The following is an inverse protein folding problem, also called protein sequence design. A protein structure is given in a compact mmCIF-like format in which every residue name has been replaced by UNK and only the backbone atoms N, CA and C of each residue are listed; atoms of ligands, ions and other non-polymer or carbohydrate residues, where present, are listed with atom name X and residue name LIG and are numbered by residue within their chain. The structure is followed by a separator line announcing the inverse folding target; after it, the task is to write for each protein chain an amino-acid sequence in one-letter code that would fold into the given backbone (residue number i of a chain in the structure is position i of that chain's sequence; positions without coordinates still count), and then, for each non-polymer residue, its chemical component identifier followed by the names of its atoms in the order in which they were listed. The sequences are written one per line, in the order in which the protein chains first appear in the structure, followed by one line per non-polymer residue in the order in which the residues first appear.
data_IF_297441296974
#
_entry.id   IF_297441296974
#
_cell.length_a   1.000
_cell.length_b   1.000
_cell.length_c   1.000
_cell.angle_alpha   90.00
_cell.angle_beta   90.00
_cell.angle_gamma   90.00
#
_symmetry.space_group_name_H-M   'P 1'
#
loop_
_entity.id
_entity.type
_entity.pdbx_description
1 polymer ?
#
# COMPACT_ATOMS: atom_id res chain seq x y z
N UNK A 1 32.08 4.94 -10.86
CA UNK A 1 31.05 5.28 -11.05
C UNK A 1 31.45 4.84 -12.49
N UNK A 2 31.29 3.83 -13.53
CA UNK A 2 31.34 4.30 -14.99
C UNK A 2 30.46 5.31 -15.75
N UNK A 3 31.45 5.63 -16.57
CA UNK A 3 30.72 6.59 -17.35
C UNK A 3 30.13 6.12 -18.67
N UNK A 4 28.70 6.26 -18.26
CA UNK A 4 27.37 5.67 -19.40
C UNK A 4 26.80 6.80 -20.40
N UNK A 5 26.65 6.64 -21.87
CA UNK A 5 26.05 7.03 -22.69
C UNK A 5 24.94 6.51 -23.54
N UNK A 6 23.75 7.06 -23.04
CA UNK A 6 22.31 6.35 -23.90
C UNK A 6 22.11 7.06 -25.37
N UNK A 7 22.25 6.32 -25.87
CA UNK A 7 22.31 6.93 -27.12
C UNK A 7 21.02 6.87 -27.92
N UNK A 8 20.47 8.00 -28.91
CA UNK A 8 19.20 8.37 -29.59
C UNK A 8 18.14 7.27 -29.04
N UNK A 9 17.35 7.26 -28.04
CA UNK A 9 16.48 7.13 -27.32
C UNK A 9 15.07 8.61 -27.48
N UNK A 10 14.08 8.14 -27.08
CA UNK A 10 12.84 9.10 -27.18
C UNK A 10 12.84 9.24 -25.63
N UNK A 11 13.70 10.45 -25.32
CA UNK A 11 13.78 11.15 -24.07
C UNK A 11 12.72 11.76 -23.42
N UNK A 12 11.89 11.19 -22.55
CA UNK A 12 10.87 12.51 -21.72
C UNK A 12 12.11 12.46 -20.63
N UNK A 13 11.63 13.70 -20.04
CA UNK A 13 12.36 14.36 -18.75
C UNK A 13 11.56 14.28 -17.56
N UNK A 14 10.13 13.68 -17.14
CA UNK A 14 9.67 13.77 -16.36
C UNK A 14 8.45 14.82 -16.39
N UNK A 15 8.81 16.10 -16.83
CA UNK A 15 7.98 17.40 -16.63
C UNK A 15 6.78 17.22 -17.25
N UNK A 16 6.51 16.53 -17.82
CA UNK A 16 5.03 16.69 -19.13
C UNK A 16 5.28 17.38 -20.35
N UNK A 17 6.85 18.20 -20.74
CA UNK A 17 7.02 18.14 -22.11
C UNK A 17 6.92 17.32 -23.27
N UNK A 18 6.93 17.50 -24.52
CA UNK A 18 7.00 16.57 -25.54
C UNK A 18 7.71 16.29 -25.25
N UNK A 19 8.04 14.89 -25.75
CA UNK A 19 9.48 13.89 -25.98
C UNK A 19 10.46 14.48 -26.81
N UNK A 20 11.46 14.31 -26.75
CA UNK A 20 12.29 14.31 -27.72
C UNK A 20 13.40 13.31 -28.13
N UNK A 21 14.17 13.06 -29.44
CA UNK A 21 14.90 12.30 -29.65
C UNK A 21 16.47 12.28 -28.95
N UNK A 22 17.09 11.94 -28.08
CA UNK A 22 18.22 12.52 -27.40
C UNK A 22 19.33 11.20 -26.85
N UNK A 23 20.26 12.23 -27.02
CA UNK A 23 21.57 11.26 -25.92
C UNK A 23 21.77 11.47 -24.54
N UNK A 24 22.07 10.87 -24.13
CA UNK A 24 22.29 11.35 -22.55
C UNK A 24 23.49 10.49 -22.06
N UNK A 25 24.05 11.95 -21.41
CA UNK A 25 25.79 11.00 -20.59
C UNK A 25 25.52 11.22 -19.23
N UNK A 26 25.97 10.10 -18.67
CA UNK A 26 25.97 10.38 -17.17
C UNK A 26 27.29 9.91 -16.67
N UNK A 27 27.47 10.54 -15.45
CA UNK A 27 29.03 10.75 -15.12
C UNK A 27 29.12 10.36 -13.47
N UNK A 28 29.67 9.80 -13.02
CA UNK A 28 29.89 9.77 -11.56
C UNK A 28 28.14 9.65 -10.77
N UNK A 29 27.65 8.96 -11.54
CA UNK A 29 26.25 8.94 -11.02
C UNK A 29 25.07 9.92 -11.28
N UNK A 30 25.46 11.20 -12.03
CA UNK A 30 24.62 12.08 -12.41
C UNK A 30 24.00 12.28 -13.85
N UNK A 31 23.37 12.42 -14.51
CA UNK A 31 23.11 13.00 -15.63
C UNK A 31 23.81 14.76 -15.34
N UNK A 32 25.46 14.36 -16.55
CA UNK A 32 25.87 15.33 -16.75
C UNK A 32 25.44 16.32 -18.17
N UNK A 33 25.09 15.65 -19.06
CA UNK A 33 24.37 16.45 -20.32
C UNK A 33 23.68 15.60 -20.95
N UNK A 34 22.19 16.46 -21.07
CA UNK A 34 21.41 15.99 -22.47
C UNK A 34 21.13 16.54 -23.59
N UNK A 35 21.37 15.83 -24.86
CA UNK A 35 21.98 16.88 -26.19
C UNK A 35 20.88 15.91 -27.70
N UNK A 36 20.09 16.72 -28.11
CA UNK A 36 19.71 16.10 -29.19
C UNK A 36 20.69 14.46 -29.96
N UNK A 37 19.65 13.97 -30.12
CA UNK A 37 20.38 12.73 -31.01
C UNK A 37 20.84 12.71 -32.41
N UNK A 38 21.95 13.18 -32.51
CA UNK A 38 22.89 13.68 -33.85
C UNK A 38 24.49 13.40 -33.47
N UNK A 39 25.02 12.25 -33.15
CA UNK A 39 26.35 11.80 -32.65
C UNK A 39 26.95 12.96 -31.61
N UNK A 40 26.28 14.29 -31.07
CA UNK A 40 26.94 15.36 -30.49
C UNK A 40 27.48 14.50 -28.89
N UNK A 41 27.14 13.87 -28.35
CA UNK A 41 27.48 13.30 -27.29
C UNK A 41 28.54 12.65 -27.59
N UNK A 42 30.37 12.69 -27.07
CA UNK A 42 31.13 11.79 -27.14
C UNK A 42 31.56 11.32 -25.49
N UNK A 43 30.96 9.75 -25.21
CA UNK A 43 31.47 9.79 -24.04
C UNK A 43 32.72 9.45 -23.68
N UNK A 44 34.04 9.42 -24.43
CA UNK A 44 35.57 9.16 -24.00
C UNK A 44 35.48 7.68 -24.33
N UNK A 45 36.42 7.02 -24.25
CA UNK A 45 37.24 5.89 -24.72
C UNK A 45 37.05 4.77 -23.87
N UNK A 46 36.37 5.14 -22.38
CA UNK A 46 36.29 4.07 -21.42
C UNK A 46 34.82 4.08 -21.69
N UNK A 47 33.80 4.89 -22.13
CA UNK A 47 32.15 4.95 -22.08
C UNK A 47 31.74 3.96 -22.27
N UNK A 48 30.34 3.21 -21.54
CA UNK A 48 29.66 2.33 -22.04
C UNK A 48 28.54 3.12 -22.47
N UNK A 49 28.47 2.37 -23.25
CA UNK A 49 27.17 2.86 -24.53
C UNK A 49 26.29 1.73 -24.59
N UNK A 50 25.13 2.06 -24.58
CA UNK A 50 23.84 1.88 -24.69
C UNK A 50 22.99 2.70 -25.86
N UNK A 51 22.88 1.43 -27.23
CA UNK A 51 21.92 2.38 -27.99
C UNK A 51 20.02 1.93 -27.43
N UNK A 52 20.03 3.14 -28.08
CA UNK A 52 18.63 3.33 -27.52
C UNK A 52 17.58 3.70 -28.17
N UNK A 53 18.13 3.22 -29.08
CA UNK A 53 17.09 3.36 -30.93
C UNK A 53 15.61 3.04 -30.68
N UNK A 54 14.15 3.75 -30.97
CA UNK A 54 13.36 2.59 -30.60
C UNK A 54 12.81 2.67 -29.75
N UNK A 55 13.35 2.99 -28.25
CA UNK A 55 13.28 3.18 -26.93
C UNK A 55 12.98 3.75 -26.35
N UNK A 56 12.19 4.27 -25.33
CA UNK A 56 11.64 5.22 -24.47
C UNK A 56 12.95 5.58 -23.38
N UNK A 57 13.06 6.73 -22.93
CA UNK A 57 14.15 6.63 -22.10
C UNK A 57 13.84 7.78 -21.24
N UNK A 58 13.40 7.29 -19.57
CA UNK A 58 12.42 7.93 -18.93
C UNK A 58 13.34 8.21 -17.41
N UNK A 59 13.33 9.38 -16.64
CA UNK A 59 13.21 8.99 -15.11
C UNK A 59 12.77 7.69 -14.78
N UNK A 60 13.68 7.03 -13.68
CA UNK A 60 13.11 5.61 -13.16
C UNK A 60 12.02 6.46 -11.98
N UNK A 61 11.33 5.25 -11.65
CA UNK A 61 10.12 4.79 -11.59
C UNK A 61 10.00 5.34 -10.14
N UNK A 62 9.35 6.39 -9.09
CA UNK A 62 9.08 6.49 -7.91
C UNK A 62 8.02 5.67 -7.18
N UNK A 63 8.00 4.81 -6.54
CA UNK A 63 6.88 3.98 -6.00
C UNK A 63 7.25 4.46 -4.50
N UNK A 64 6.18 5.57 -4.22
CA UNK A 64 5.88 6.41 -3.07
C UNK A 64 4.81 5.66 -2.11
N UNK A 65 4.81 3.94 -2.03
CA UNK A 65 3.74 3.57 -1.17
C UNK A 65 3.90 2.01 -1.52
N UNK A 66 4.72 1.30 -0.75
CA UNK A 66 5.45 0.38 -0.37
C UNK A 66 5.67 -0.46 0.75
N UNK A 67 5.72 -1.97 0.30
CA UNK A 67 5.37 -2.39 1.98
C UNK A 67 6.84 -3.63 1.71
N UNK A 68 8.05 -3.04 1.14
CA UNK A 68 9.34 -3.66 2.02
C UNK A 68 9.53 -3.90 2.72
N UNK A 69 9.70 -3.30 3.87
CA UNK A 69 10.20 -3.20 5.11
C UNK A 69 10.42 -4.49 5.67
N UNK A 70 9.94 -6.04 5.26
CA UNK A 70 10.46 -7.32 5.84
C UNK A 70 11.25 -7.77 4.26
N UNK A 71 10.73 -7.55 3.02
CA UNK A 71 11.57 -7.78 2.25
C UNK A 71 12.94 -7.39 1.74
N UNK A 72 13.18 -5.86 2.33
CA UNK A 72 14.52 -5.20 2.69
C UNK A 72 15.56 -5.94 3.46
N UNK A 73 15.23 -6.68 4.22
CA UNK A 73 15.56 -7.52 5.18
C UNK A 73 16.54 -8.36 4.92
N UNK A 74 15.69 -9.34 4.07
CA UNK A 74 16.20 -10.10 3.34
C UNK A 74 16.77 -10.24 1.86
N UNK A 75 16.41 -9.54 1.02
CA UNK A 75 16.64 -9.18 -0.61
C UNK A 75 16.61 -7.83 -0.42
N UNK A 76 17.29 -7.17 -0.35
CA UNK A 76 17.79 -5.41 0.00
C UNK A 76 17.97 -5.18 -1.67
N UNK A 77 17.63 -6.21 -2.85
CA UNK A 77 17.95 -5.71 -4.39
C UNK A 77 16.45 -5.54 -4.55
N UNK A 78 15.55 -6.00 -4.06
CA UNK A 78 14.36 -5.35 -4.64
C UNK A 78 13.82 -5.64 -6.11
N UNK A 79 14.59 -6.91 -6.55
CA UNK A 79 14.63 -7.34 -7.96
C UNK A 79 13.22 -7.02 -8.88
N UNK A 80 12.22 -7.19 -8.32
CA UNK A 80 10.98 -7.44 -8.69
C UNK A 80 10.43 -6.00 -9.35
N UNK A 81 10.74 -4.77 -8.21
CA UNK A 81 10.60 -3.86 -8.63
C UNK A 81 11.71 -3.20 -9.61
N UNK A 82 12.83 -3.26 -8.84
CA UNK A 82 13.76 -2.50 -10.18
C UNK A 82 13.63 -3.33 -11.93
N UNK A 83 12.90 -4.75 -12.17
CA UNK A 83 12.99 -5.20 -13.36
C UNK A 83 11.59 -4.52 -14.16
N UNK A 84 11.07 -3.46 -13.26
CA UNK A 84 9.85 -2.76 -13.61
C UNK A 84 9.93 -1.46 -13.64
N UNK A 85 11.27 -0.81 -13.63
CA UNK A 85 11.78 0.27 -14.08
C UNK A 85 11.92 1.13 -12.92
N UNK A 86 11.48 0.47 -11.74
CA UNK A 86 11.37 1.36 -10.08
C UNK A 86 12.70 1.76 -9.62
N UNK A 87 12.94 2.90 -9.66
CA UNK A 87 14.58 3.34 -9.23
C UNK A 87 14.62 3.43 -7.30
N UNK A 88 13.10 3.71 -7.32
CA UNK A 88 13.21 4.71 -5.57
C UNK A 88 12.05 4.08 -4.87
N UNK A 89 11.94 3.32 -3.75
CA UNK A 89 11.02 2.70 -2.98
C UNK A 89 10.75 3.77 -1.58
N UNK A 90 9.53 3.91 -1.12
CA UNK A 90 9.10 4.18 -0.15
C UNK A 90 8.39 2.98 0.85
N UNK A 91 8.78 3.00 1.88
CA UNK A 91 8.53 2.05 3.13
C UNK A 91 7.94 2.80 4.17
N UNK A 92 7.51 2.01 4.71
CA UNK A 92 7.45 2.72 6.54
C UNK A 92 5.51 2.84 6.34
N UNK A 93 5.03 2.57 5.18
CA UNK A 93 3.74 3.03 5.16
C UNK A 93 2.50 2.28 5.85
N UNK A 94 1.41 2.75 5.58
CA UNK A 94 0.06 2.70 6.17
C UNK A 94 0.29 2.10 8.23
N UNK A 95 0.78 3.42 8.65
CA UNK A 95 1.86 3.01 10.10
C UNK A 95 2.48 1.94 10.62
N UNK A 96 3.13 1.13 9.89
CA UNK A 96 3.83 -0.19 10.20
C UNK A 96 5.07 0.44 9.56
N UNK A 97 6.14 0.03 10.34
CA UNK A 97 7.56 0.48 10.31
C UNK A 97 8.42 -0.69 10.62
N UNK A 98 9.74 -0.90 10.65
CA UNK A 98 10.18 -1.84 11.36
C UNK A 98 11.22 -1.24 12.30
N UNK A 99 10.74 0.06 13.22
CA UNK A 99 11.99 1.30 13.06
C UNK A 99 11.96 0.70 14.81
N UNK A 100 10.83 1.27 15.21
CA UNK A 100 11.41 1.47 16.96
C UNK A 100 11.12 -0.21 17.88
N UNK A 101 9.78 -0.81 17.30
CA UNK A 101 9.25 -1.48 18.17
C UNK A 101 9.89 -2.95 17.73
N UNK A 102 9.50 -3.57 18.94
CA UNK A 102 10.34 -4.92 18.84
C UNK A 102 10.24 -5.65 17.61
N UNK A 103 10.88 -6.74 17.41
CA UNK A 103 10.74 -7.49 16.40
C UNK A 103 9.35 -8.34 16.07
N UNK A 104 8.70 -9.00 17.36
CA UNK A 104 7.55 -9.51 17.53
C UNK A 104 6.68 -8.84 17.41
N UNK A 105 6.52 -7.30 17.66
CA UNK A 105 5.62 -6.19 17.10
C UNK A 105 5.12 -5.93 16.16
N UNK A 106 6.53 -5.70 15.28
CA UNK A 106 6.77 -5.72 14.16
C UNK A 106 6.14 -6.34 13.24
N UNK A 107 6.40 -7.67 13.61
CA UNK A 107 5.62 -9.09 12.72
C UNK A 107 4.25 -8.95 12.54
N UNK A 108 3.79 -8.65 14.07
CA UNK A 108 2.31 -9.21 14.29
C UNK A 108 1.54 -7.89 13.76
N UNK A 109 1.89 -6.62 13.37
CA UNK A 109 1.74 -5.34 12.69
C UNK A 109 1.82 -5.45 11.09
N UNK A 110 2.37 -6.70 10.40
CA UNK A 110 2.84 -6.73 9.40
C UNK A 110 2.15 -7.76 8.83
N UNK A 111 2.43 -8.94 9.42
CA UNK A 111 2.02 -10.31 8.86
C UNK A 111 0.36 -10.27 8.59
N UNK A 112 -0.71 -9.71 8.84
CA UNK A 112 -1.64 -10.60 8.25
C UNK A 112 -1.91 -9.30 7.47
N UNK A 113 -1.78 -7.62 7.74
CA UNK A 113 -2.40 -6.82 6.95
C UNK A 113 -1.71 -7.06 5.55
N UNK A 114 -0.13 -7.54 5.41
CA UNK A 114 0.40 -7.62 3.99
C UNK A 114 0.28 -8.79 3.59
N UNK A 115 -0.42 -9.80 4.51
CA UNK A 115 -0.84 -11.35 4.22
C UNK A 115 0.45 -12.18 3.39
N UNK A 116 1.78 -11.89 4.20
CA UNK A 116 3.29 -12.65 4.49
C UNK A 116 2.79 -13.79 5.22
N UNK A 117 3.88 -14.41 5.58
CA UNK A 117 4.11 -15.38 6.53
C UNK A 117 4.69 -15.26 7.31
N UNK A 118 4.38 -15.06 8.51
CA UNK A 118 4.64 -14.70 9.70
C UNK A 118 5.54 -15.80 10.55
N UNK A 119 5.84 -16.54 10.16
CA UNK A 119 6.25 -18.28 10.31
C UNK A 119 7.84 -18.20 9.72
N UNK A 120 7.76 -17.23 8.54
CA UNK A 120 9.02 -16.28 7.80
C UNK A 120 9.24 -15.06 8.07
N UNK A 121 8.80 -14.42 8.31
CA UNK A 121 9.12 -12.96 8.87
C UNK A 121 9.36 -12.95 10.30
N UNK A 122 8.75 -13.32 11.07
CA UNK A 122 9.14 -13.29 12.58
C UNK A 122 10.73 -13.65 12.91
N UNK A 123 11.31 -14.84 12.52
CA UNK A 123 12.42 -15.64 12.77
C UNK A 123 13.83 -14.76 12.14
N UNK A 124 13.29 -14.33 10.66
CA UNK A 124 14.06 -13.55 10.11
C UNK A 124 14.31 -11.71 10.92
N UNK A 125 13.41 -11.29 11.37
CA UNK A 125 13.27 -10.02 12.14
C UNK A 125 14.28 -10.47 13.29
N UNK A 126 14.04 -11.80 14.04
CA UNK A 126 14.54 -11.85 15.65
C UNK A 126 16.06 -11.88 14.81
N UNK A 127 16.40 -12.74 14.26
CA UNK A 127 18.24 -12.73 13.83
C UNK A 127 18.58 -11.32 13.57
N UNK A 128 17.96 -10.39 12.32
CA UNK A 128 18.62 -9.17 11.68
C UNK A 128 18.31 -8.47 12.78
N UNK A 129 17.23 -7.73 13.56
CA UNK A 129 16.79 -6.30 14.42
C UNK A 129 17.54 -5.96 15.43
N UNK A 130 18.57 -5.54 15.19
CA UNK A 130 19.27 -4.99 16.35
C UNK A 130 19.16 -3.71 16.72
N UNK A 131 18.48 -2.53 16.50
CA UNK A 131 18.31 -1.36 16.64
C UNK A 131 16.97 -1.15 17.55
N UNK A 132 16.52 -0.29 17.81
CA UNK A 132 14.88 0.05 18.33
C UNK A 132 14.73 1.51 18.57
N UNK A 133 15.88 2.73 17.30
CA UNK A 133 15.50 3.82 17.20
C UNK A 133 15.99 4.14 16.07
N UNK A 134 15.19 4.85 14.79
CA UNK A 134 15.46 5.78 13.79
C UNK A 134 16.72 5.72 13.11
N UNK A 135 17.56 6.35 13.87
CA UNK A 135 18.98 6.26 13.97
C UNK A 135 19.33 4.85 13.54
N UNK A 136 19.56 3.94 14.90
CA UNK A 136 20.01 2.78 14.29
C UNK A 136 19.50 1.68 13.10
N UNK A 137 18.35 2.11 13.01
CA UNK A 137 17.62 1.55 11.84
C UNK A 137 17.89 2.34 10.32
N UNK A 138 18.79 3.25 10.64
CA UNK A 138 18.94 4.29 9.17
C UNK A 138 20.36 3.88 9.04
N UNK A 139 21.65 3.89 10.08
CA UNK A 139 22.60 3.07 9.77
C UNK A 139 23.04 1.74 9.08
N UNK A 140 21.16 0.75 9.66
CA UNK A 140 21.41 -0.46 9.22
C UNK A 140 20.92 -0.33 8.04
N UNK A 141 19.85 0.22 7.21
CA UNK A 141 19.68 0.41 5.93
C UNK A 141 20.94 0.74 4.94
N UNK A 142 21.56 2.30 5.72
CA UNK A 142 22.85 2.95 4.98
C UNK A 142 23.91 1.11 4.31
N UNK A 143 24.20 0.27 5.40
CA UNK A 143 24.80 -0.78 4.90
C UNK A 143 24.61 -1.90 4.29
N UNK A 144 23.22 -1.69 3.60
CA UNK A 144 22.70 -2.59 3.19
C UNK A 144 23.33 -2.49 1.82
N UNK A 145 23.42 -3.74 0.78
CA UNK A 145 23.99 -3.65 -0.49
C UNK A 145 21.97 -3.23 -1.63
N UNK A 146 22.04 -2.27 -1.59
CA UNK A 146 20.50 -1.44 -1.88
C UNK A 146 20.34 -1.79 -3.62
N UNK A 147 19.62 -2.04 -4.52
CA UNK A 147 19.00 -2.09 -5.68
C UNK A 147 18.32 -0.43 -5.88
N UNK A 148 17.24 -0.61 -5.50
CA UNK A 148 16.84 0.73 -5.48
C UNK A 148 17.09 1.68 -4.44
N UNK A 149 17.29 3.59 -4.80
CA UNK A 149 16.87 4.18 -3.74
C UNK A 149 15.93 3.57 -2.65
N UNK A 150 16.07 4.18 -1.54
CA UNK A 150 14.90 3.51 -0.53
C UNK A 150 14.49 4.93 0.79
N UNK A 151 13.36 5.25 0.20
CA UNK A 151 13.03 6.51 2.05
C UNK A 151 12.07 5.84 2.66
N UNK A 152 11.67 6.38 3.74
CA UNK A 152 10.80 5.75 4.87
C UNK A 152 9.95 6.72 5.16
N UNK A 153 8.69 6.43 6.31
CA UNK A 153 8.13 6.85 6.92
C UNK A 153 8.18 6.16 8.36
N UNK A 154 8.19 7.21 9.21
CA UNK A 154 7.83 6.53 10.80
C UNK A 154 6.42 5.92 10.77
N UNK A 155 6.36 4.48 10.74
CA UNK A 155 5.06 4.07 11.38
C UNK A 155 4.60 4.56 12.79
N UNK A 156 2.99 4.65 12.83
CA UNK A 156 2.67 5.36 13.92
C UNK A 156 1.66 4.44 15.20
N UNK A 157 1.98 3.28 14.27
CA UNK A 157 1.99 2.10 15.60
C UNK A 157 3.22 1.48 15.54
N UNK A 158 4.17 1.51 14.67
CA UNK A 158 5.76 1.05 15.20
C UNK A 158 5.80 1.75 16.59
N UNK A 159 6.02 3.30 16.73
CA UNK A 159 6.35 3.92 18.07
C UNK A 159 5.24 3.77 18.99
N UNK A 160 4.07 3.98 18.71
CA UNK A 160 3.09 3.44 19.39
C UNK A 160 3.20 2.39 20.09
N UNK A 161 3.80 0.93 19.96
CA UNK A 161 3.70 -0.07 20.39
C UNK A 161 5.11 -0.09 21.16
N UNK A 162 6.24 1.00 20.49
CA UNK A 162 7.55 1.33 21.52
C UNK A 162 7.25 1.45 22.92
N UNK A 163 6.07 2.65 23.03
CA UNK A 163 6.46 3.48 23.65
C UNK A 163 5.34 2.95 24.47
N UNK A 164 3.91 2.04 24.67
CA UNK A 164 3.01 1.45 25.26
C UNK A 164 2.88 -0.03 25.68
N UNK A 165 3.73 -0.65 24.69
CA UNK A 165 3.44 -2.03 24.33
C UNK A 165 2.21 -2.42 23.19
N UNK A 166 2.19 -3.50 22.81
CA UNK A 166 1.34 -4.04 21.96
C UNK A 166 -0.10 -4.27 22.65
N UNK A 167 -0.03 -4.76 23.45
CA UNK A 167 -1.91 -4.42 24.19
C UNK A 167 -2.61 -3.41 24.78
N UNK A 168 -1.65 -2.90 25.12
CA UNK A 168 -1.97 -1.39 25.67
C UNK A 168 -1.94 -0.52 24.36
N UNK A 169 -1.21 -0.56 23.58
CA UNK A 169 -1.72 0.08 22.13
C UNK A 169 -2.88 0.01 21.28
N UNK A 170 -3.04 -1.19 21.50
CA UNK A 170 -4.27 -1.77 21.26
C UNK A 170 -5.44 -1.78 21.83
N UNK A 171 -5.57 -1.19 23.04
CA UNK A 171 -6.79 -0.79 23.98
C UNK A 171 -7.29 0.44 23.81
N UNK A 172 -9.09 0.50 23.78
CA UNK A 172 -9.78 1.25 23.51
C UNK A 172 -9.73 2.26 25.06
N UNK A 173 -9.12 1.67 26.18
CA UNK A 173 -9.66 2.02 27.64
C UNK A 173 -7.77 2.40 27.85
N UNK A 174 -7.02 1.82 27.24
CA UNK A 174 -5.49 2.33 27.26
C UNK A 174 -5.24 4.16 26.48
N UNK A 175 -4.64 4.95 27.27
CA UNK A 175 -3.95 6.55 26.77
C UNK A 175 -2.73 6.30 27.19
N UNK A 176 -1.62 7.15 26.31
CA UNK A 176 -0.31 6.98 26.54
C UNK A 176 0.23 8.34 27.71
N UNK A 177 0.76 7.76 28.31
CA UNK A 177 1.22 8.65 29.77
C UNK A 177 1.88 9.63 29.15
N UNK A 178 2.56 10.68 29.92
CA UNK A 178 3.22 11.91 29.41
C UNK A 178 4.51 11.40 28.79
N UNK A 179 4.72 10.79 29.63
CA UNK A 179 6.34 9.76 29.10
C UNK A 179 6.12 9.51 28.23
N UNK A 180 5.48 8.19 27.85
CA UNK A 180 4.88 7.45 26.35
C UNK A 180 4.88 8.59 25.57
N UNK A 181 3.82 9.65 25.55
CA UNK A 181 3.68 10.52 24.54
C UNK A 181 5.08 11.27 24.15
N UNK A 182 5.97 11.35 25.44
CA UNK A 182 7.05 12.23 24.96
C UNK A 182 8.17 10.78 24.19
N UNK A 183 7.82 9.99 24.33
CA UNK A 183 8.92 9.04 23.67
C UNK A 183 8.58 9.00 22.12
N UNK A 184 7.61 8.77 21.99
CA UNK A 184 6.61 8.81 20.71
C UNK A 184 7.15 10.66 19.94
N UNK A 185 7.31 11.33 20.56
CA UNK A 185 7.95 12.56 20.11
C UNK A 185 9.01 12.84 19.87
N UNK A 186 10.12 11.89 20.99
CA UNK A 186 11.62 12.20 20.63
C UNK A 186 11.67 11.31 19.08
N UNK A 187 11.54 9.65 19.27
CA UNK A 187 11.72 9.36 18.12
C UNK A 187 11.13 9.67 16.87
N UNK A 188 10.40 10.06 16.71
CA UNK A 188 9.61 11.40 15.86
C UNK A 188 10.70 11.91 15.33
N UNK A 189 11.18 13.49 16.11
CA UNK A 189 11.95 14.37 15.63
C UNK A 189 13.60 13.39 15.49
N UNK A 190 13.59 12.29 16.37
CA UNK A 190 15.30 11.63 15.95
C UNK A 190 14.42 10.86 14.15
N UNK A 191 13.52 10.92 13.46
CA UNK A 191 13.42 9.87 12.66
C UNK A 191 13.69 10.99 11.20
N UNK A 192 13.05 12.23 11.35
CA UNK A 192 12.73 13.58 10.99
C UNK A 192 14.46 13.95 10.98
N UNK A 193 15.02 13.89 11.63
CA UNK A 193 16.61 14.50 12.01
C UNK A 193 17.52 13.41 10.79
N UNK A 194 17.00 11.85 11.66
CA UNK A 194 17.79 10.96 9.98
C UNK A 194 17.39 11.12 8.71
N UNK A 195 16.29 11.59 8.25
CA UNK A 195 16.25 12.11 7.06
C UNK A 195 14.72 11.11 6.62
N UNK A 196 14.54 10.52 7.42
CA UNK A 196 12.83 10.03 7.10
C UNK A 196 11.73 11.09 6.88
N UNK A 197 10.82 10.51 5.35
CA UNK A 197 9.80 11.46 4.97
C UNK A 197 8.70 12.28 5.52
N UNK A 198 8.53 11.58 6.87
CA UNK A 198 7.71 12.00 7.79
C UNK A 198 6.82 10.38 8.69
N UNK A 199 5.77 10.93 8.88
CA UNK A 199 4.79 9.79 9.95
C UNK A 199 3.72 9.40 8.96
N UNK A 200 3.93 8.07 8.84
CA UNK A 200 2.56 7.70 8.73
C UNK A 200 1.54 6.81 9.57
N UNK A 201 0.42 6.48 8.91
CA UNK A 201 -0.90 6.24 9.71
C UNK A 201 -1.86 5.62 9.43
N UNK A 202 -2.55 4.85 10.33
CA UNK A 202 -3.69 4.01 9.86
C UNK A 202 -5.08 4.61 10.36
N UNK A 203 -6.43 4.31 9.99
CA UNK A 203 -7.47 4.52 10.72
C UNK A 203 -8.28 3.62 10.56
N UNK A 204 -8.02 3.36 9.17
CA UNK A 204 -9.27 1.99 8.91
C UNK A 204 -9.07 0.83 10.07
N UNK A 205 -10.17 -0.08 10.39
CA UNK A 205 -9.99 -0.93 11.16
C UNK A 205 -9.78 -2.59 10.33
N UNK A 206 -9.77 -1.85 9.22
CA UNK A 206 -9.54 -3.34 8.52
C UNK A 206 -8.21 -4.27 8.37
N UNK A 207 -7.17 -3.04 8.86
CA UNK A 207 -5.75 -3.70 8.75
C UNK A 207 -5.70 -4.40 10.78
N UNK A 208 -5.02 -5.75 10.48
CA UNK A 208 -5.71 -6.44 11.43
C UNK A 208 -4.08 -6.86 12.09
N UNK A 209 -3.98 -7.05 13.92
CA UNK A 209 -2.87 -7.57 13.73
C UNK A 209 -2.79 -9.40 13.65
N UNK A 210 -1.53 -9.83 13.25
CA UNK A 210 -1.27 -11.52 13.52
C UNK A 210 -1.08 -11.57 14.94
N UNK A 211 -0.69 -12.91 14.88
CA UNK A 211 0.22 -13.30 16.38
C UNK A 211 -1.14 -13.13 17.43
N UNK A 212 -0.79 -14.24 18.70
CA UNK A 212 -2.02 -14.32 19.71
C UNK A 212 -1.76 -13.27 20.50
N UNK A 213 -1.00 -12.64 20.68
CA UNK A 213 -1.16 -11.34 21.86
C UNK A 213 -2.42 -10.78 22.14
N UNK A 214 -2.53 -10.24 20.60
CA UNK A 214 -3.22 -9.23 20.27
C UNK A 214 -4.18 -9.97 18.86
N UNK A 215 -4.51 -11.07 18.44
CA UNK A 215 -5.33 -11.62 17.33
C UNK A 215 -6.73 -10.95 16.75
N UNK A 216 -6.16 -10.48 15.61
CA UNK A 216 -7.47 -9.63 14.63
C UNK A 216 -8.37 -8.23 15.14
N UNK A 217 -7.06 -7.56 15.94
CA UNK A 217 -7.16 -6.58 16.78
C UNK A 217 -6.81 -5.86 15.55
N UNK A 218 -7.47 -4.49 15.56
CA UNK A 218 -6.93 -3.07 14.17
C UNK A 218 -5.50 -2.49 14.89
N UNK A 219 -4.61 -2.15 14.02
CA UNK A 219 -3.66 -1.50 13.73
C UNK A 219 -3.28 -0.60 15.22
N UNK A 220 -2.28 -0.92 16.13
CA UNK A 220 -2.18 0.25 17.32
C UNK A 220 -2.69 1.80 16.83
N UNK A 221 -2.53 2.58 15.93
CA UNK A 221 -2.92 3.95 15.44
C UNK A 221 -4.38 4.18 15.20
N UNK A 222 -5.40 3.15 14.64
CA UNK A 222 -6.74 3.29 15.15
C UNK A 222 -6.96 3.35 16.39
N UNK A 223 -6.34 3.35 17.30
CA UNK A 223 -6.61 3.75 18.94
C UNK A 223 -6.53 4.84 19.35
N UNK A 224 -5.28 5.79 18.47
CA UNK A 224 -4.68 6.77 18.74
C UNK A 224 -5.75 8.19 19.28
N UNK A 225 -5.20 8.80 20.21
CA UNK A 225 -6.36 9.70 20.56
C UNK A 225 -6.41 10.99 19.85
N UNK A 226 -7.04 11.94 19.78
CA UNK A 226 -7.11 13.38 19.59
C UNK A 226 -5.90 14.28 19.90
N UNK A 227 -5.36 14.02 21.13
CA UNK A 227 -4.43 14.46 21.84
C UNK A 227 -2.95 14.30 21.40
N UNK A 228 -2.79 12.72 20.87
CA UNK A 228 -1.47 11.92 20.31
C UNK A 228 -1.56 12.45 19.19
N UNK A 229 -2.45 12.18 18.44
CA UNK A 229 -2.17 12.89 17.11
C UNK A 229 -1.95 14.27 16.70
N UNK A 230 -2.45 15.19 18.05
CA UNK A 230 -2.43 16.96 17.77
C UNK A 230 -0.71 16.71 17.83
N UNK A 231 -0.42 15.87 18.95
CA UNK A 231 1.46 16.53 18.87
C UNK A 231 1.99 15.93 18.10
N UNK A 232 1.66 14.65 17.54
CA UNK A 232 2.85 14.33 16.34
C UNK A 232 2.38 15.00 15.23
N UNK A 233 1.32 15.67 15.06
CA UNK A 233 1.01 16.63 13.12
C UNK A 233 1.66 17.81 13.91
N UNK A 234 1.77 18.51 15.00
CA UNK A 234 2.33 19.69 15.16
C UNK A 234 4.07 19.40 14.96
N UNK A 235 4.76 18.61 15.09
CA UNK A 235 5.94 18.07 14.95
C UNK A 235 6.08 18.57 13.25
N UNK A 236 5.64 17.90 13.27
CA UNK A 236 5.47 17.47 11.43
C UNK A 236 5.22 18.64 10.78
N UNK A 237 4.22 19.88 11.35
CA UNK A 237 3.45 20.90 10.98
C UNK A 237 5.09 22.08 11.15
N UNK A 238 5.18 21.92 11.83
CA UNK A 238 6.28 22.74 12.14
C UNK A 238 7.86 22.54 11.59
N UNK A 239 7.85 21.29 11.57
CA UNK A 239 9.32 21.00 10.56
C UNK A 239 9.01 20.97 8.84
N UNK A 240 7.59 20.62 8.74
CA UNK A 240 7.54 20.74 7.19
C UNK A 240 7.55 19.15 6.57
N UNK A 241 7.76 18.43 7.33
CA UNK A 241 7.27 16.82 7.11
C UNK A 241 5.87 16.24 6.63
N UNK A 242 5.90 15.00 5.61
CA UNK A 242 4.28 14.73 5.51
C UNK A 242 3.48 13.43 6.41
N UNK A 243 2.85 14.05 6.75
CA UNK A 243 1.67 12.94 7.25
C UNK A 243 1.17 12.05 6.29
N UNK A 244 1.34 10.94 6.09
CA UNK A 244 0.85 9.90 5.12
C UNK A 244 -0.33 9.27 6.09
N UNK A 245 -1.37 9.30 5.61
CA UNK A 245 -2.25 8.82 6.23
C UNK A 245 -3.47 7.57 5.52
N UNK A 246 -4.23 6.49 6.08
CA UNK A 246 -5.32 6.07 5.36
C UNK A 246 -6.70 6.08 6.20
N UNK A 247 -7.55 6.71 5.70
CA UNK A 247 -9.00 7.33 6.00
C UNK A 247 -9.80 5.88 6.41
N UNK A 248 -10.63 5.40 7.39
CA UNK A 248 -11.88 5.30 7.78
C UNK A 248 -12.45 5.19 6.52
N UNK A 249 -12.35 3.93 5.65
CA UNK A 249 -13.42 4.13 4.47
C UNK A 249 -14.96 3.74 4.81
N UNK A 250 -15.33 3.54 5.79
CA UNK A 250 -16.49 3.65 6.59
C UNK A 250 -17.35 4.96 6.75
N UNK A 251 -16.81 5.45 7.97
CA UNK A 251 -16.48 6.80 8.10
C UNK A 251 -16.12 7.90 7.75
N UNK A 252 -16.93 8.88 6.75
CA UNK A 252 -16.92 9.87 6.03
C UNK A 252 -16.28 11.18 6.60
N UNK A 253 -16.66 11.16 8.17
CA UNK A 253 -16.63 12.13 9.04
C UNK A 253 -15.14 12.07 9.47
N UNK A 254 -14.36 11.16 9.06
CA UNK A 254 -13.37 11.08 9.52
C UNK A 254 -12.02 11.61 8.49
N UNK A 255 -12.15 11.47 7.08
CA UNK A 255 -11.77 12.04 5.94
C UNK A 255 -11.24 13.55 6.04
N UNK A 256 -12.71 14.47 6.78
CA UNK A 256 -13.09 15.49 6.86
C UNK A 256 -11.92 16.02 7.48
N UNK A 257 -12.43 15.23 9.09
CA UNK A 257 -11.63 15.33 9.89
C UNK A 257 -9.57 15.67 9.38
N UNK A 258 -9.03 14.58 8.75
CA UNK A 258 -8.07 14.57 7.89
C UNK A 258 -7.68 15.81 7.08
N UNK A 259 -8.46 16.51 6.64
CA UNK A 259 -8.33 17.45 5.27
C UNK A 259 -8.47 18.80 6.35
N UNK A 260 -9.28 19.15 7.32
CA UNK A 260 -9.11 19.86 8.32
C UNK A 260 -7.46 19.73 9.10
N UNK A 261 -6.99 18.88 9.52
CA UNK A 261 -5.70 18.79 10.08
C UNK A 261 -4.96 19.15 9.14
N UNK A 262 -4.84 19.24 7.84
CA UNK A 262 -3.91 19.76 6.52
C UNK A 262 -4.16 21.07 6.36
N UNK A 263 -4.95 21.27 6.71
CA UNK A 263 -5.46 22.90 6.01
C UNK A 263 -4.55 24.41 6.81
N UNK A 264 -4.28 24.53 6.52
CA UNK A 264 -2.95 26.14 6.12
C UNK A 264 -3.81 27.34 6.62
N UNK A 265 -5.27 27.56 7.09
CA UNK A 265 -5.69 28.75 7.32
C UNK A 265 -4.71 29.46 8.71
N UNK A 266 -4.24 30.47 8.75
CA UNK A 266 -3.60 30.95 9.83
C UNK A 266 -2.57 30.45 10.21
N UNK A 267 -2.13 29.33 9.82
CA UNK A 267 -1.00 28.28 10.10
C UNK A 267 -0.35 27.85 9.05
N UNK A 268 1.27 27.31 9.13
CA UNK A 268 1.79 26.69 7.96
C UNK A 268 1.06 25.47 7.89
N UNK A 269 0.54 24.92 6.16
CA UNK A 269 -0.24 23.29 6.46
C UNK A 269 0.21 22.25 6.69
N UNK A 270 -0.16 21.29 6.71
CA UNK A 270 0.87 20.03 7.12
C UNK A 270 0.77 19.42 5.71
N UNK A 271 1.83 19.37 5.37
CA UNK A 271 1.77 18.19 3.45
C UNK A 271 1.32 16.85 4.60
N UNK A 272 -0.14 16.48 3.26
CA UNK A 272 -0.95 15.31 4.01
C UNK A 272 -0.89 14.73 2.91
N UNK A 273 -0.72 13.26 2.63
CA UNK A 273 -1.07 12.74 1.32
C UNK A 273 -2.28 11.49 2.20
N UNK A 274 -3.01 11.20 1.27
CA UNK A 274 -4.23 10.19 1.77
C UNK A 274 -4.10 8.77 0.51
N UNK A 275 -4.25 7.93 0.87
CA UNK A 275 -4.68 6.67 0.13
C UNK A 275 -6.43 6.66 0.13
N UNK A 276 -6.86 6.27 -1.15
CA UNK A 276 -6.87 6.15 -2.53
C UNK A 276 -7.39 7.14 -3.19
N UNK A 277 -7.25 7.51 -4.30
CA UNK A 277 -8.03 8.04 -5.30
C UNK A 277 -7.91 6.99 -6.97
N UNK A 278 -9.31 6.38 -6.67
CA UNK A 278 -9.25 5.13 -7.45
C UNK A 278 -10.71 4.96 -8.33
N UNK A 279 -10.70 4.69 -9.43
CA UNK A 279 -12.13 4.42 -10.32
C UNK A 279 -12.86 3.10 -9.56
N UNK A 280 -13.29 3.19 -8.39
CA UNK A 280 -14.09 1.95 -8.14
C UNK A 280 -15.45 1.73 -8.71
N UNK A 281 -15.86 0.31 -9.30
CA UNK A 281 -16.71 -0.54 -9.61
C UNK A 281 -17.89 -0.12 -9.47
N UNK A 282 -17.73 -0.26 -7.73
CA UNK A 282 -18.88 -0.44 -6.88
C UNK A 282 -19.42 0.84 -6.65
N UNK A 283 -18.88 1.85 -6.59
CA UNK A 283 -19.10 3.41 -6.52
C UNK A 283 -18.32 4.64 -6.97
N UNK A 284 -18.72 4.33 -8.60
CA UNK A 284 -17.98 5.34 -9.49
C UNK A 284 -17.99 6.74 -9.56
N UNK A 285 -18.98 7.12 -8.51
CA UNK A 285 -19.02 8.46 -8.06
C UNK A 285 -17.59 9.68 -7.25
N UNK A 286 -17.00 8.21 -6.69
CA UNK A 286 -15.82 8.60 -5.79
C UNK A 286 -14.70 9.21 -6.41
N UNK A 287 -14.33 9.27 -7.30
CA UNK A 287 -13.31 9.49 -8.37
C UNK A 287 -13.55 11.33 -8.15
N UNK A 288 -15.12 11.81 -8.16
CA UNK A 288 -15.89 13.35 -7.95
C UNK A 288 -15.29 13.46 -6.80
N UNK A 289 -15.96 13.35 -6.20
CA UNK A 289 -16.02 12.97 -4.20
C UNK A 289 -14.12 13.72 -4.07
N UNK A 290 -13.33 12.53 -4.52
CA UNK A 290 -12.18 12.48 -4.19
C UNK A 290 -11.23 13.87 -4.67
N UNK A 291 -11.78 14.14 -5.79
CA UNK A 291 -11.22 15.21 -6.68
C UNK A 291 -11.91 16.88 -6.18
N UNK A 292 -13.24 16.53 -5.73
CA UNK A 292 -13.28 17.99 -5.30
C UNK A 292 -12.69 18.05 -3.61
N UNK A 293 -12.67 17.14 -3.03
CA UNK A 293 -12.08 17.21 -1.37
C UNK A 293 -10.52 17.26 -1.81
N UNK A 294 -9.46 16.83 -3.15
CA UNK A 294 -8.43 17.73 -3.05
C UNK A 294 -8.20 18.96 -3.76
N UNK A 295 -9.66 19.55 -4.34
CA UNK A 295 -9.75 21.10 -4.26
C UNK A 295 -9.76 21.88 -3.33
N UNK A 296 -10.88 21.26 -2.58
CA UNK A 296 -11.65 22.22 -1.10
C UNK A 296 -9.92 21.99 0.05
N UNK A 297 -9.03 21.20 0.06
CA UNK A 297 -8.30 21.21 0.77
C UNK A 297 -7.22 22.15 0.33
N UNK A 298 -6.65 22.20 -1.23
CA UNK A 298 -5.42 23.05 -1.47
C UNK A 298 -6.02 23.98 -1.73
N UNK A 299 -7.26 24.83 -2.45
CA UNK A 299 -7.64 26.21 -2.74
C UNK A 299 -8.00 26.62 -1.64
N UNK A 300 -8.72 26.24 -0.54
CA UNK A 300 -10.18 27.23 0.02
C UNK A 300 -9.10 26.88 1.15
N UNK A 301 -9.07 25.84 1.55
CA UNK A 301 -8.37 25.59 2.80
C UNK A 301 -6.58 25.78 3.50
N UNK A 302 -5.95 26.12 1.62
CA UNK A 302 -4.43 26.48 1.29
C UNK A 302 -3.56 25.77 2.25
N UNK A 303 -4.12 24.04 1.88
CA UNK A 303 -3.36 23.28 2.48
C UNK A 303 -2.33 22.66 1.20
N UNK A 304 -1.26 21.59 1.42
CA UNK A 304 -0.39 20.82 0.79
C UNK A 304 -1.06 19.04 0.79
N UNK A 305 -1.66 19.03 0.21
CA UNK A 305 -3.00 17.61 0.29
C UNK A 305 -2.41 16.88 -0.94
N UNK A 306 -2.41 16.24 -0.97
CA UNK A 306 -2.18 14.89 -2.38
C UNK A 306 -3.24 13.66 -2.25
N UNK A 307 -3.95 13.29 -3.01
CA UNK A 307 -4.05 11.71 -3.01
C UNK A 307 -3.12 11.14 -3.23
N UNK A 308 -3.05 9.66 -3.15
CA UNK A 308 -2.00 8.43 -3.88
C UNK A 308 -3.12 7.49 -4.77
N UNK A 309 -2.71 7.56 -5.80
CA UNK A 309 -3.30 6.55 -6.80
C UNK A 309 -2.20 5.27 -7.33
N UNK A 310 -3.03 3.97 -7.48
CA UNK A 310 -2.46 2.86 -8.19
C UNK A 310 -2.49 3.10 -9.71
N UNK A 311 -1.06 2.95 -9.87
CA UNK A 311 -0.33 3.24 -10.98
C UNK A 311 -1.27 1.82 -12.60
N UNK A 312 -2.00 1.14 -11.90
CA UNK A 312 -2.31 -0.03 -12.87
C UNK A 312 -4.27 -0.03 -12.66
N UNK A 313 -4.91 -0.65 -13.14
CA UNK A 313 -5.76 -1.22 -12.64
C UNK A 313 -5.82 -1.97 -11.56
N UNK A 314 -6.92 -2.30 -10.81
CA UNK A 314 -6.95 -2.77 -9.22
C UNK A 314 -7.40 -3.90 -9.78
N UNK A 315 -6.62 -5.00 -9.83
CA UNK A 315 -6.79 -6.20 -10.01
C UNK A 315 -6.62 -7.25 -9.05
N UNK A 316 -7.46 -8.09 -8.38
CA UNK A 316 -7.25 -8.57 -7.27
C UNK A 316 -7.30 -10.37 -7.73
N UNK A 317 -6.74 -10.70 -7.19
CA UNK A 317 -6.19 -12.65 -7.23
C UNK A 317 -6.10 -13.28 -6.02
N UNK A 318 -7.42 -13.89 -5.88
CA UNK A 318 -7.35 -14.82 -4.93
C UNK A 318 -6.85 -16.12 -4.21
N UNK A 319 -6.68 -17.21 -3.49
CA UNK A 319 -6.70 -18.13 -3.47
C UNK A 319 -7.74 -18.95 -1.93
N UNK A 320 -8.46 -19.03 -2.76
CA UNK A 320 -10.01 -19.24 -1.78
C UNK A 320 -10.00 -17.71 -1.38
N UNK A 321 -10.47 -17.42 -0.21
CA UNK A 321 -10.73 -16.31 0.59
C UNK A 321 -9.57 -15.89 1.09
N UNK A 322 -8.29 -15.88 1.31
CA UNK A 322 -7.32 -15.21 1.95
C UNK A 322 -7.24 -13.67 1.72
N UNK A 323 -7.89 -12.94 1.69
CA UNK A 323 -7.84 -11.73 1.34
C UNK A 323 -7.89 -10.82 2.55
N UNK A 324 -7.47 -9.27 2.47
CA UNK A 324 -7.96 -8.78 3.70
C UNK A 324 -9.66 -7.45 3.56
N UNK A 325 -9.76 -7.89 1.86
CA UNK A 325 -11.08 -7.62 1.53
C UNK A 325 -12.74 -8.22 2.03
N UNK A 326 -12.33 -9.41 2.41
CA UNK A 326 -12.93 -10.05 3.57
C UNK A 326 -13.35 -9.77 4.67
N UNK A 327 -12.30 -9.09 5.25
CA UNK A 327 -12.44 -7.98 6.75
C UNK A 327 -13.45 -6.74 6.62
N UNK A 328 -13.68 -6.53 5.05
CA UNK A 328 -15.11 -5.67 5.07
C UNK A 328 -16.17 -5.35 5.84
N UNK A 329 -16.42 -6.84 6.06
CA UNK A 329 -18.16 -7.24 6.35
C UNK A 329 -17.63 -8.30 7.34
N UNK A 330 -18.71 -8.30 8.57
CA UNK A 330 -19.06 -9.40 9.54
C UNK A 330 -18.44 -10.62 8.81
N UNK A 331 -18.99 -11.34 8.27
CA UNK A 331 -19.04 -12.85 7.49
C UNK A 331 -18.16 -13.22 6.81
N UNK A 332 -17.43 -12.24 6.11
CA UNK A 332 -16.21 -11.97 5.64
C UNK A 332 -14.48 -12.47 7.21
N UNK A 333 -15.26 -11.48 7.69
CA UNK A 333 -14.30 -11.20 8.79
C UNK A 333 -14.16 -12.39 9.64
N UNK A 334 -15.06 -13.00 9.71
CA UNK A 334 -15.09 -14.38 10.44
C UNK A 334 -14.54 -15.69 9.75
N UNK A 335 -14.47 -15.58 8.34
CA UNK A 335 -13.96 -16.65 7.79
C UNK A 335 -12.21 -16.35 7.96
N UNK A 336 -11.72 -14.69 7.52
CA UNK A 336 -10.24 -14.34 7.88
C UNK A 336 -10.02 -14.86 9.54
N UNK A 337 -11.07 -14.88 10.50
CA UNK A 337 -10.71 -15.11 11.81
C UNK A 337 -10.02 -17.04 11.73
N UNK A 338 -10.57 -17.41 11.11
CA UNK A 338 -10.33 -18.81 10.95
C UNK A 338 -9.26 -19.04 9.92
N UNK A 339 -8.45 -18.11 9.77
CA UNK A 339 -7.32 -18.22 8.46
C UNK A 339 -6.56 -19.78 8.43
N UNK A 340 -5.87 -20.07 9.78
CA UNK A 340 -5.35 -20.80 10.54
C UNK A 340 -6.17 -22.46 10.86
N UNK A 341 -7.55 -22.62 10.83
CA UNK A 341 -7.98 -23.46 11.08
C UNK A 341 -9.14 -24.04 9.62
N UNK A 342 -8.77 -24.80 8.76
CA UNK A 342 -9.57 -25.35 7.81
C UNK A 342 -10.88 -25.95 8.12
N UNK A 343 -10.93 -26.64 8.94
CA UNK A 343 -12.06 -27.46 9.84
C UNK A 343 -12.88 -26.46 9.85
N UNK A 344 -12.54 -25.87 10.87
CA UNK A 344 -13.49 -24.69 11.43
C UNK A 344 -14.10 -23.90 10.62
N UNK A 345 -13.08 -23.33 9.42
CA UNK A 345 -13.75 -22.66 7.98
C UNK A 345 -15.15 -23.65 7.33
N UNK A 346 -14.12 -24.89 7.24
CA UNK A 346 -15.25 -25.72 6.45
C UNK A 346 -16.59 -26.16 7.44
N UNK A 347 -16.18 -25.84 8.68
CA UNK A 347 -17.84 -26.44 8.89
C UNK A 347 -18.55 -24.85 9.52
N UNK A 348 -17.98 -23.52 9.45
CA UNK A 348 -18.63 -22.52 8.90
C UNK A 348 -19.49 -22.21 7.67
N UNK A 349 -18.75 -22.71 6.47
CA UNK A 349 -19.31 -22.72 5.18
C UNK A 349 -20.49 -23.32 4.68
N UNK A 350 -20.40 -24.37 5.33
CA UNK A 350 -21.39 -25.39 5.38
C UNK A 350 -22.55 -25.28 6.22
N UNK A 351 -22.56 -24.34 7.63
CA UNK A 351 -23.87 -23.78 8.48
C UNK A 351 -24.91 -22.46 7.50
N UNK A 352 -26.03 -23.40 7.45
CA UNK A 352 -27.43 -22.46 6.87
C UNK A 352 -27.29 -21.56 7.25
N UNK A 353 -27.08 -21.54 8.20
CA UNK A 353 -27.19 -20.06 8.93
C UNK A 353 -26.03 -18.84 8.86
N UNK A 354 -24.60 -19.39 8.64
CA UNK A 354 -24.23 -18.52 8.09
C UNK A 354 -24.04 -18.45 6.85
N UNK A 355 -24.39 -18.69 5.38
CA UNK A 355 -24.99 -18.72 4.39
C UNK A 355 -25.54 -18.02 4.26
N UNK A 356 -26.67 -17.92 4.55
CA UNK A 356 -28.00 -16.77 4.83
C UNK A 356 -27.19 -15.61 5.35
N UNK A 357 -26.43 -15.20 6.25
CA UNK A 357 -26.25 -14.09 6.50
C UNK A 357 -24.67 -13.26 5.18
N UNK A 358 -24.43 -14.32 4.82
CA UNK A 358 -23.07 -14.14 3.89
C UNK A 358 -23.77 -13.75 2.37
N UNK A 359 -24.80 -14.28 1.91
CA UNK A 359 -25.40 -13.92 0.72
C UNK A 359 -26.07 -12.52 1.22
N UNK A 360 -26.76 -12.20 2.66
CA UNK A 360 -27.83 -11.29 2.29
C UNK A 360 -26.53 -10.07 2.53
N UNK A 361 -25.47 -10.06 2.86
CA UNK A 361 -24.18 -9.31 3.16
C UNK A 361 -23.84 -8.89 1.76
N UNK A 362 -23.55 -9.96 1.04
CA UNK A 362 -23.30 -9.88 -0.95
C UNK A 362 -23.77 -9.12 -1.53
N UNK A 363 -25.65 -8.94 -1.32
CA UNK A 363 -26.47 -8.59 -1.84
C UNK A 363 -26.94 -7.17 -1.57
N UNK A 364 -26.04 -6.90 -0.47
CA UNK A 364 -26.71 -5.58 0.07
C UNK A 364 -26.11 -4.27 -0.76
N UNK A 365 -26.31 -3.69 -1.28
CA UNK A 365 -26.33 -2.31 -2.61
C UNK A 365 -25.85 -1.42 -2.19
N UNK A 366 -26.31 -0.81 -1.37
CA UNK A 366 -26.36 0.52 -0.15
C UNK A 366 -25.22 0.52 0.70
N UNK A 367 -24.20 -0.51 0.89
CA UNK A 367 -23.43 -0.35 1.83
C UNK A 367 -21.70 -0.22 1.40
N UNK A 368 -21.23 0.93 2.24
CA UNK A 368 -20.27 1.39 1.38
C UNK A 368 -19.26 0.23 1.20
N UNK A 369 -18.96 -0.36 0.09
CA UNK A 369 -17.72 -1.35 -0.63
C UNK A 369 -16.76 -1.17 -1.34
N UNK A 370 -15.42 -1.69 -1.24
CA UNK A 370 -14.56 -1.26 -2.17
C UNK A 370 -14.76 -2.87 -3.17
N UNK A 371 -14.67 -3.89 -2.57
CA UNK A 371 -15.66 -4.75 -3.14
C UNK A 371 -16.59 -4.75 -3.95
N UNK A 372 -16.79 -4.80 -5.21
CA UNK A 372 -18.44 -4.41 -5.95
C UNK A 372 -19.13 -5.52 -5.51
N UNK A 373 -18.93 -7.09 -5.17
CA UNK A 373 -19.27 -8.61 -4.60
C UNK A 373 -20.31 -8.84 -5.45
N UNK A 374 -19.63 -8.57 -6.95
CA UNK A 374 -20.13 -8.91 -8.34
C UNK A 374 -19.31 -10.45 -8.38
N UNK A 375 -20.05 -11.55 -8.68
CA UNK A 375 -19.59 -13.13 -8.77
C UNK A 375 -19.73 -13.46 -10.15
N UNK A 376 -20.45 -12.78 -10.90
CA UNK A 376 -19.98 -12.57 -12.50
C UNK A 376 -18.90 -12.21 -13.30
N UNK A 377 -18.09 -11.32 -12.11
CA UNK A 377 -17.06 -10.39 -12.72
C UNK A 377 -16.04 -11.48 -11.75
N UNK A 378 -16.50 -12.24 -11.04
CA UNK A 378 -14.97 -13.00 -10.62
C UNK A 378 -14.92 -14.60 -11.22
N UNK A 379 -13.99 -14.38 -11.72
CA UNK A 379 -13.29 -15.57 -12.70
C UNK A 379 -12.48 -16.86 -12.55
N UNK A 380 -12.52 -18.11 -12.59
CA UNK A 380 -11.64 -18.96 -12.20
C UNK A 380 -10.03 -18.87 -12.61
N UNK A 381 -8.77 -19.26 -12.04
CA UNK A 381 -8.39 -19.00 -13.21
C UNK A 381 -7.50 -20.31 -13.12
N UNK A 382 -7.57 -20.94 -11.57
CA UNK A 382 -6.91 -22.44 -11.71
C UNK A 382 -8.47 -23.07 -10.61
N UNK A 383 -8.28 -24.50 -10.70
CA UNK A 383 -8.94 -25.57 -9.98
C UNK A 383 -8.49 -26.88 -10.06
N UNK A 384 -8.81 -27.51 -9.25
CA UNK A 384 -8.69 -28.88 -9.20
C UNK A 384 -9.76 -29.75 -9.90
N UNK A 385 -10.52 -29.01 -10.66
CA UNK A 385 -11.24 -29.04 -11.63
C UNK A 385 -11.26 -28.12 -12.89
N UNK A 386 -10.54 -29.17 -14.09
CA UNK A 386 -10.56 -28.11 -15.03
C UNK A 386 -11.51 -27.53 -15.72
N UNK A 387 -12.70 -27.69 -15.67
CA UNK A 387 -13.94 -28.09 -16.19
C UNK A 387 -14.06 -26.31 -15.52
N UNK A 388 -13.96 -25.73 -14.19
CA UNK A 388 -14.03 -24.51 -13.79
C UNK A 388 -13.46 -23.57 -14.56
N UNK A 389 -12.82 -23.79 -15.13
CA UNK A 389 -11.32 -22.47 -15.20
C UNK A 389 -11.90 -21.76 -16.54
N UNK A 390 -11.87 -20.72 -16.26
CA UNK A 390 -11.97 -20.05 -17.47
C UNK A 390 -13.44 -19.17 -17.09
N UNK A 391 -14.61 -19.66 -16.55
CA UNK A 391 -15.80 -19.22 -16.20
C UNK A 391 -16.04 -18.58 -14.97
N UNK A 392 -16.94 -17.75 -15.05
CA UNK A 392 -17.31 -17.07 -13.35
C UNK A 392 -18.36 -17.87 -12.26
N UNK A 393 -18.42 -17.21 -11.58
CA UNK A 393 -18.76 -18.60 -10.13
C UNK A 393 -20.09 -18.44 -10.53
N UNK A 394 -21.23 -17.48 -11.49
CA UNK A 394 -23.03 -17.62 -11.86
C UNK A 394 -22.62 -18.52 -12.88
N UNK A 395 -22.01 -18.66 -13.80
CA UNK A 395 -21.39 -19.27 -15.25
C UNK A 395 -21.15 -21.09 -14.75
N UNK A 396 -20.36 -21.37 -13.35
CA UNK A 396 -20.72 -22.76 -12.41
C UNK A 396 -22.45 -22.67 -12.10
N UNK A 397 -22.86 -21.94 -11.34
CA UNK A 397 -23.67 -21.52 -10.78
C UNK A 397 -24.89 -22.39 -11.74
N UNK A 398 -25.48 -21.40 -12.85
CA UNK A 398 -26.44 -21.82 -14.40
C UNK A 398 -25.92 -22.91 -14.60
N UNK A 399 -25.04 -23.71 -14.95
CA UNK A 399 -24.83 -25.12 -15.13
C UNK A 399 -25.44 -26.21 -14.22
N UNK A 400 -24.93 -25.78 -12.74
CA UNK A 400 -25.23 -26.74 -11.76
C UNK A 400 -26.98 -26.75 -11.21
N UNK A 401 -27.74 -25.45 -12.01
CA UNK A 401 -28.57 -25.14 -11.31
C UNK A 401 -28.93 -24.81 -10.05
N UNK A 402 -27.77 -23.92 -9.27
CA UNK A 402 -27.53 -23.57 -8.18
C UNK A 402 -27.79 -22.63 -7.78
N UNK A 403 -27.64 -21.58 -6.55
CA UNK A 403 -27.72 -20.24 -6.26
C UNK A 403 -26.42 -19.66 -6.65
N UNK A 404 -25.43 -18.86 -6.97
CA UNK A 404 -24.42 -18.19 -7.16
C UNK A 404 -23.48 -18.19 -5.99
N UNK A 405 -24.45 -17.67 -4.98
CA UNK A 405 -23.39 -17.56 -3.53
C UNK A 405 -23.22 -19.10 -2.39
N UNK A 406 -24.41 -20.08 -3.19
CA UNK A 406 -23.79 -20.96 -2.36
C UNK A 406 -22.72 -21.70 -3.53
N UNK A 407 -23.25 -21.77 -4.56
CA UNK A 407 -21.89 -22.57 -5.46
C UNK A 407 -20.87 -22.12 -4.99
N UNK A 408 -20.89 -20.44 -4.72
CA UNK A 408 -18.97 -20.04 -4.30
C UNK A 408 -18.46 -20.48 -3.25
N UNK A 409 -19.63 -20.61 -2.13
CA UNK A 409 -19.29 -20.98 -0.72
C UNK A 409 -19.06 -22.74 -1.15
N UNK A 410 -19.68 -23.16 -1.59
CA UNK A 410 -19.57 -24.63 -1.61
C UNK A 410 -18.07 -25.03 -2.53
N UNK A 411 -17.56 -24.60 -4.00
CA UNK A 411 -16.39 -24.03 -4.24
C UNK A 411 -15.11 -23.87 -3.43
N UNK A 412 -15.18 -22.93 -2.39
CA UNK A 412 -14.70 -22.83 -1.39
C UNK A 412 -14.20 -23.51 -0.20
N UNK A 413 -15.43 -24.39 0.35
CA UNK A 413 -15.03 -25.63 1.02
C UNK A 413 -14.50 -26.63 0.40
N UNK A 414 -14.60 -26.78 -0.53
CA UNK A 414 -14.36 -28.09 -1.35
C UNK A 414 -12.69 -27.55 -1.99
N UNK A 415 -12.51 -26.83 -2.11
CA UNK A 415 -10.90 -26.57 -2.93
C UNK A 415 -10.24 -25.40 -1.95
N UNK A 416 -10.61 -24.83 -0.83
CA UNK A 416 -10.19 -23.72 -0.31
C UNK A 416 -8.92 -23.10 -1.18
N UNK A 417 -7.39 -22.98 -0.88
CA UNK A 417 -6.59 -22.11 -1.43
C UNK A 417 -5.98 -22.66 -2.52
N UNK A 418 -6.44 -24.26 -3.03
CA UNK A 418 -6.95 -24.72 -4.50
C UNK A 418 -7.19 -24.00 -5.25
N UNK A 419 -8.21 -23.16 -5.37
CA UNK A 419 -8.98 -22.74 -6.28
C UNK A 419 -8.45 -21.48 -6.31
N UNK A 420 -8.11 -20.86 -7.33
CA UNK A 420 -7.48 -19.22 -7.85
C UNK A 420 -8.63 -18.37 -8.45
N UNK A 421 -8.90 -17.58 -8.28
CA UNK A 421 -10.04 -16.27 -9.07
C UNK A 421 -9.76 -15.27 -8.82
N UNK A 422 -9.81 -14.50 -10.13
CA UNK A 422 -9.86 -12.87 -10.57
C UNK A 422 -11.09 -12.07 -10.26
N UNK A 423 -10.58 -10.62 -10.10
CA UNK A 423 -12.22 -9.59 -10.23
C UNK A 423 -11.15 -8.47 -10.50
N UNK A 424 -11.92 -7.47 -11.24
CA UNK A 424 -11.07 -5.87 -11.02
C UNK A 424 -12.31 -5.09 -10.33
N UNK A 425 -11.87 -4.34 -9.37
CA UNK A 425 -12.18 -3.66 -8.03
C UNK A 425 -12.20 -2.16 -8.63
N UNK A 426 -11.30 -1.62 -8.98
CA UNK A 426 -11.07 -0.06 -9.75
C UNK A 426 -10.29 -0.09 -10.79
N UNK A 427 -10.31 1.37 -11.56
CA UNK A 427 -9.11 2.13 -12.07
C UNK A 427 -9.61 0.53 -13.78
N UNK A 428 -10.86 0.10 -13.90
CA UNK A 428 -11.82 -0.86 -14.64
C UNK A 428 -12.09 0.22 -16.16
N UNK A 429 -11.60 2.06 -16.46
CA UNK A 429 -12.28 2.66 -17.26
C UNK A 429 -10.86 3.73 -17.59
N UNK A 430 -10.23 2.94 -18.32
CA UNK A 430 -8.97 3.53 -18.81
C UNK A 430 -8.92 5.11 -19.24
N UNK A 431 -10.27 5.87 -19.66
CA UNK A 431 -10.54 6.87 -19.85
C UNK A 431 -10.50 7.33 -18.47
N UNK A 432 -11.08 7.36 -17.48
CA UNK A 432 -11.54 7.98 -16.03
C UNK A 432 -9.89 7.86 -15.41
N UNK A 433 -9.06 6.71 -15.44
CA UNK A 433 -8.17 6.56 -15.12
C UNK A 433 -6.50 7.34 -15.54
N UNK A 434 -7.01 7.92 -16.99
CA UNK A 434 -5.83 8.99 -17.22
C UNK A 434 -6.53 10.60 -16.73
N UNK A 435 -7.73 10.58 -16.35
CA UNK A 435 -7.96 11.46 -15.73
C UNK A 435 -7.64 11.70 -14.65
N UNK A 436 -7.32 10.82 -13.50
CA UNK A 436 -7.06 10.65 -12.54
C UNK A 436 -5.85 10.85 -12.52
N UNK A 437 -4.57 10.22 -13.61
CA UNK A 437 -2.93 10.83 -13.84
C UNK A 437 -2.73 11.80 -14.15
N UNK A 438 -3.88 12.41 -14.45
CA UNK A 438 -3.68 13.74 -14.62
C UNK A 438 -4.06 14.78 -13.83
N UNK A 439 -4.61 14.31 -12.77
CA UNK A 439 -5.44 15.19 -11.75
C UNK A 439 -4.27 15.80 -10.69
N UNK A 440 -4.08 17.13 -10.94
CA UNK A 440 -2.83 17.78 -10.17
C UNK A 440 -2.90 17.59 -8.10
N UNK A 441 -4.43 17.28 -8.11
CA UNK A 441 -4.11 16.58 -6.52
C UNK A 441 -3.98 15.03 -6.44
N UNK A 442 -3.00 14.29 -7.28
CA UNK A 442 -3.16 12.94 -7.21
C UNK A 442 -1.20 12.66 -7.08
N UNK A 443 -0.80 11.72 -6.87
CA UNK A 443 0.57 11.29 -6.72
C UNK A 443 0.18 9.84 -7.61
N UNK A 444 0.63 9.85 -8.98
CA UNK A 444 0.54 7.98 -9.45
C UNK A 444 1.67 7.12 -9.06
N UNK A 445 2.11 6.41 -7.99
CA UNK A 445 2.87 6.04 -7.12
C UNK A 445 2.53 5.47 -5.96
N UNK A 446 1.19 4.70 -5.86
CA UNK A 446 0.84 3.75 -4.90
C UNK A 446 0.72 2.52 -5.56
N UNK A 447 1.95 1.92 -6.19
CA UNK A 447 1.75 0.21 -6.55
C UNK A 447 1.39 -0.72 -5.41
N UNK A 448 1.62 -0.72 -3.76
CA UNK A 448 1.42 -1.46 -2.86
C UNK A 448 2.47 -2.62 -2.94
N UNK A 449 3.54 -2.64 -3.32
CA UNK A 449 4.89 -3.57 -4.03
C UNK A 449 5.29 -4.20 -2.58
N UNK A 450 5.57 -5.26 -2.58
CA UNK A 450 5.90 -6.11 -0.99
C UNK A 450 4.51 -6.25 -0.49
N UNK A 451 3.41 -6.07 -0.67
CA UNK A 451 2.11 -6.36 -0.04
C UNK A 451 1.59 -7.01 -0.77
N UNK A 452 0.76 -7.83 -0.21
CA UNK A 452 -0.24 -8.81 -0.86
C UNK A 452 0.20 -9.85 -1.75
N UNK A 453 1.81 -10.60 -1.78
CA UNK A 453 2.09 -11.04 -2.76
C UNK A 453 1.38 -12.14 -3.69
N UNK A 454 0.34 -12.90 -3.19
CA UNK A 454 -0.67 -13.53 -3.99
C UNK A 454 -1.81 -13.34 -4.38
N UNK A 455 -2.35 -12.04 -3.85
CA UNK A 455 -3.19 -11.41 -3.77
C UNK A 455 -3.32 -10.57 -5.45
N UNK A 456 -2.77 -8.88 -4.93
CA UNK A 456 -2.56 -7.71 -5.53
C UNK A 456 -1.42 -7.11 -5.50
N UNK A 457 -0.50 -8.00 -5.88
CA UNK A 457 0.83 -6.90 -5.52
C UNK A 457 1.25 -6.57 -6.95
N UNK A 458 1.48 -4.86 -7.12
CA UNK A 458 1.71 -4.29 -8.28
C UNK A 458 2.82 -3.69 -8.27
N UNK A 459 3.86 -4.67 -9.30
CA UNK A 459 4.72 -4.21 -9.43
C UNK A 459 5.54 -3.05 -10.46
N UNK A 460 4.14 -3.12 -11.43
CA UNK A 460 4.53 -2.18 -13.02
C UNK A 460 3.66 -0.75 -12.79
N UNK A 461 4.45 0.30 -13.64
CA UNK A 461 4.02 1.42 -13.88
C UNK A 461 3.30 1.58 -15.58
N UNK A 462 1.94 1.89 -15.98
CA UNK A 462 1.60 2.18 -16.68
C UNK A 462 2.85 2.56 -17.74
N UNK A 463 3.07 1.97 -19.35
CA UNK A 463 4.10 2.72 -20.23
C UNK A 463 3.08 2.93 -21.10
#
# INVERSE_FOLDING_TARGET
MRTTLIRDGLFFDGTGAPAARSDLLIRDGKIAEVAPARGSLAGGDDCHVIDAAGCWVLPGFLDTHTHYDGELALAPGLTESVRHGVTTVVIGCCSVSFVAADAEDCSDMFTRVEAVPREVVLPALREIKRWDSPRGWREWVDALPHGPNVASFLGHSDIRCRAMGLERAVSRRARPSRAELRLMEELLDEALDCGFLGLSGMTNPWDKLDGERAWSKPLPSVFAGRRELRRLRRILRRRGFIHQTAPNLVTRVNLIGMVLAGAGLGRRALKTTLIAMMDLKADTYIFKLTSAAAWLANTVLRGDFRWQSPPVPFDLYYDGMDSVLFEEFPTGEAIRDLAHDRAGRDRLLRDPSYRKKFRRELHKRLAPKVWHRDLDDAVILDAPDPALVGRSFVDVARARGADPVDTFLDLMSEYDRALRWHTRIANHRPEVLAEIFRHRGTLMSFADSGAHLRNMAFYNFPL
#
